data_IF_014515822265
#
_entry.id   IF_014515822265
#
_cell.length_a   1.000
_cell.length_b   1.000
_cell.length_c   1.000
_cell.angle_alpha   90.00
_cell.angle_beta   90.00
_cell.angle_gamma   90.00
#
_symmetry.space_group_name_H-M   'P 1'
#
loop_
_entity.id
_entity.type
_entity.pdbx_description
1 polymer ?
#
# COMPACT_ATOMS: atom_id res chain seq x y z
N UNK A 1 1.82 -11.66 -9.49
CA UNK A 1 3.23 -12.63 -9.75
C UNK A 1 3.37 -13.34 -8.69
N UNK A 2 3.92 -14.58 -8.82
CA UNK A 2 4.51 -15.40 -7.86
C UNK A 2 5.82 -15.89 -7.93
N UNK A 3 6.54 -15.25 -6.56
CA UNK A 3 7.93 -15.47 -6.63
C UNK A 3 8.23 -16.49 -5.40
N UNK A 4 9.44 -17.19 -5.46
CA UNK A 4 10.01 -17.96 -4.01
C UNK A 4 10.90 -17.39 -3.67
N UNK A 5 11.25 -16.23 -3.89
CA UNK A 5 12.17 -15.45 -3.55
C UNK A 5 11.89 -13.88 -2.44
N UNK A 6 12.22 -14.14 -0.84
CA UNK A 6 11.73 -13.21 -0.56
C UNK A 6 12.57 -11.53 -0.67
N UNK A 7 12.01 -10.14 -1.03
CA UNK A 7 12.74 -9.53 -1.09
C UNK A 7 13.49 -8.72 -0.13
N UNK A 8 14.59 -8.45 0.44
CA UNK A 8 15.25 -7.58 1.02
C UNK A 8 14.72 -6.13 1.13
N UNK A 9 15.55 -5.89 2.53
CA UNK A 9 15.18 -4.37 2.81
C UNK A 9 16.32 -3.55 1.85
N UNK A 10 17.62 -3.81 1.48
CA UNK A 10 18.49 -3.46 0.69
C UNK A 10 17.47 -3.77 -0.49
N UNK A 11 16.93 -4.19 -1.19
CA UNK A 11 16.53 -4.32 -2.81
C UNK A 11 15.22 -3.28 -2.58
N UNK A 12 14.39 -3.21 -1.67
CA UNK A 12 13.73 -2.55 -1.44
C UNK A 12 13.98 -1.04 -1.38
N UNK A 13 15.43 -0.60 -1.05
CA UNK A 13 15.56 0.97 -0.37
C UNK A 13 16.17 1.53 -1.96
N UNK A 14 16.32 0.33 -3.44
CA UNK A 14 16.50 1.30 -4.14
C UNK A 14 15.14 1.77 -4.51
N UNK A 15 13.80 2.00 -4.29
CA UNK A 15 12.76 2.73 -4.51
C UNK A 15 12.10 3.76 -3.68
N UNK A 16 11.53 5.24 -4.32
CA UNK A 16 11.05 5.27 -3.10
C UNK A 16 9.34 6.35 -4.02
N UNK A 17 9.21 7.28 -3.38
CA UNK A 17 7.60 7.69 -3.73
C UNK A 17 8.08 8.66 -5.14
N UNK A 18 8.97 9.38 -5.37
CA UNK A 18 9.65 9.53 -7.00
C UNK A 18 10.49 8.61 -7.30
N UNK A 19 10.31 7.50 -7.28
CA UNK A 19 10.89 6.26 -7.86
C UNK A 19 10.57 4.96 -7.54
N UNK A 20 9.35 4.32 -7.75
CA UNK A 20 8.37 3.68 -8.01
C UNK A 20 8.84 1.96 -8.49
N UNK A 21 8.36 1.14 -8.26
CA UNK A 21 9.07 -0.25 -8.69
C UNK A 21 8.58 -0.14 -10.42
N UNK A 22 9.43 -0.38 -11.58
CA UNK A 22 8.69 -0.52 -12.86
C UNK A 22 8.46 -2.03 -13.05
N UNK A 23 8.79 -2.89 -12.34
CA UNK A 23 8.88 -4.22 -12.27
C UNK A 23 7.56 -4.95 -11.21
N UNK A 24 6.82 -6.09 -11.30
CA UNK A 24 6.06 -6.47 -10.73
C UNK A 24 6.36 -7.00 -9.26
N UNK A 25 6.38 -6.37 -8.15
CA UNK A 25 6.43 -7.16 -7.36
C UNK A 25 6.02 -8.47 -7.03
N UNK A 26 6.60 -9.72 -6.26
CA UNK A 26 6.08 -10.51 -5.71
C UNK A 26 5.49 -11.12 -4.65
N UNK A 27 4.49 -12.31 -4.65
CA UNK A 27 3.83 -12.96 -3.75
C UNK A 27 4.15 -13.94 -3.43
N UNK A 28 4.34 -14.56 -2.49
CA UNK A 28 4.47 -16.23 -2.08
C UNK A 28 3.58 -16.92 -2.76
N UNK A 29 3.63 -17.94 -2.92
CA UNK A 29 2.38 -19.12 -3.00
C UNK A 29 1.38 -19.17 -3.23
N UNK A 30 1.49 -19.05 -1.29
CA UNK A 30 0.25 -19.36 -0.48
C UNK A 30 -0.51 -17.97 0.01
N UNK A 31 0.43 -16.86 0.01
CA UNK A 31 -0.34 -15.81 -0.14
C UNK A 31 -0.77 -15.12 -1.40
N UNK A 32 -0.17 -15.50 -2.86
CA UNK A 32 -1.33 -15.26 -3.56
C UNK A 32 -2.77 -15.80 -3.79
N UNK A 33 -2.14 -17.52 -3.42
CA UNK A 33 -3.23 -18.97 -3.38
C UNK A 33 -4.70 -17.83 -2.79
N UNK A 34 -4.39 -17.16 -0.79
CA UNK A 34 -5.15 -16.53 -0.42
C UNK A 34 -5.95 -14.97 -1.11
N UNK A 35 -5.31 -14.78 -2.45
CA UNK A 35 -5.72 -13.59 -2.67
C UNK A 35 -6.49 -13.74 -4.10
N UNK A 36 -6.27 -14.67 -4.50
CA UNK A 36 -7.12 -15.17 -6.03
C UNK A 36 -8.64 -16.03 -4.94
N UNK A 37 -8.13 -16.61 -4.06
CA UNK A 37 -9.65 -16.81 -3.48
C UNK A 37 -10.37 -15.93 -2.49
N UNK A 38 -9.79 -14.37 -2.41
CA UNK A 38 -10.55 -13.64 -1.87
C UNK A 38 -11.45 -13.01 -2.99
N UNK A 39 -10.49 -12.44 -3.99
CA UNK A 39 -11.18 -11.85 -5.58
C UNK A 39 -11.93 -12.55 -5.72
N UNK A 40 -11.98 -14.02 -5.69
CA UNK A 40 -13.58 -15.23 -6.41
C UNK A 40 -14.54 -14.83 -5.29
N UNK A 41 -14.24 -15.10 -4.35
CA UNK A 41 -15.36 -14.36 -2.99
C UNK A 41 -16.19 -12.97 -3.53
N UNK A 42 -15.35 -12.02 -3.25
CA UNK A 42 -16.06 -10.48 -4.15
C UNK A 42 -16.92 -10.75 -5.60
N UNK A 43 -16.00 -11.59 -6.44
CA UNK A 43 -16.93 -11.97 -7.60
C UNK A 43 -18.01 -12.54 -7.90
N UNK A 44 -17.92 -13.97 -6.69
CA UNK A 44 -19.58 -14.16 -6.91
C UNK A 44 -19.84 -13.59 -5.96
N UNK A 45 -19.83 -12.63 -4.79
CA UNK A 45 -20.94 -12.02 -4.11
C UNK A 45 -21.25 -10.78 -4.85
N UNK A 46 -20.89 -10.75 -6.43
CA UNK A 46 -21.15 -9.30 -7.39
C UNK A 46 -20.31 -7.74 -6.55
N UNK A 47 -19.22 -8.42 -5.59
CA UNK A 47 -19.24 -6.73 -4.84
C UNK A 47 -17.53 -6.36 -6.10
N UNK A 48 -17.86 -4.68 -6.25
CA UNK A 48 -16.87 -4.31 -6.55
C UNK A 48 -15.96 -3.92 -5.65
N UNK A 49 -14.53 -4.28 -5.97
CA UNK A 49 -13.22 -4.19 -5.16
C UNK A 49 -13.09 -2.58 -4.63
N UNK A 50 -13.26 -1.37 -5.31
CA UNK A 50 -13.27 -0.28 -5.30
C UNK A 50 -14.42 0.09 -3.95
N UNK A 51 -15.86 -0.73 -4.75
CA UNK A 51 -16.48 -0.15 -3.18
C UNK A 51 -16.41 -0.94 -1.96
N UNK A 52 -15.71 -2.14 -1.66
CA UNK A 52 -15.23 -3.52 -0.86
C UNK A 52 -14.35 -2.22 0.00
N UNK A 53 -13.37 -1.51 -0.78
CA UNK A 53 -12.15 -0.95 0.01
C UNK A 53 -12.81 0.74 0.61
N UNK A 54 -13.62 0.82 -0.04
CA UNK A 54 -14.57 2.48 0.68
C UNK A 54 -15.16 2.28 1.54
N UNK A 55 -16.47 1.22 1.18
CA UNK A 55 -16.72 0.45 2.43
C UNK A 55 -16.00 0.32 4.01
N UNK A 56 -14.95 -0.47 3.67
CA UNK A 56 -14.38 -1.03 4.44
C UNK A 56 -13.16 0.26 5.38
N UNK A 57 -13.09 1.33 4.85
CA UNK A 57 -12.17 2.25 5.17
C UNK A 57 -12.99 3.78 5.38
N UNK A 58 -13.86 3.71 4.33
CA UNK A 58 -14.19 5.16 4.81
C UNK A 58 -15.48 5.55 5.00
N UNK A 59 -16.55 4.72 4.47
CA UNK A 59 -17.93 4.56 4.65
C UNK A 59 -18.29 5.14 6.05
N UNK A 60 -18.84 6.67 5.86
CA UNK A 60 -19.20 7.18 7.33
C UNK A 60 -18.48 7.85 8.22
N UNK A 61 -17.10 7.65 8.15
CA UNK A 61 -16.38 8.79 8.48
C UNK A 61 -15.59 10.09 7.48
N UNK A 62 -15.21 10.62 7.97
CA UNK A 62 -14.30 11.92 6.93
C UNK A 62 -12.61 11.88 6.99
N UNK A 63 -12.32 10.48 7.31
CA UNK A 63 -10.51 10.39 7.20
C UNK A 63 -10.54 10.38 5.68
N UNK A 64 -9.23 11.25 5.84
CA UNK A 64 -8.38 11.37 4.41
C UNK A 64 -7.75 10.49 3.72
N UNK A 65 -7.14 9.40 5.00
CA UNK A 65 -6.28 8.51 4.93
C UNK A 65 -6.72 7.56 5.92
N UNK A 66 -6.58 6.69 5.33
CA UNK A 66 -6.34 4.84 6.33
C UNK A 66 -4.78 4.01 6.47
N UNK A 67 -4.22 3.74 6.94
CA UNK A 67 -3.43 2.74 7.17
C UNK A 67 -3.88 1.54 7.67
N UNK A 68 -3.62 0.41 6.61
CA UNK A 68 -3.61 -0.95 7.72
C UNK A 68 -2.54 -2.01 7.05
N UNK A 69 -2.37 -2.97 7.78
CA UNK A 69 -1.54 -4.32 7.11
C UNK A 69 -2.14 -4.60 5.92
N UNK A 70 -1.09 -4.63 4.94
CA UNK A 70 -1.64 -5.21 3.76
C UNK A 70 -1.81 -6.82 4.15
N UNK A 71 -3.03 -7.19 4.15
CA UNK A 71 -3.72 -8.87 4.04
C UNK A 71 -2.95 -9.81 3.14
N UNK A 72 -2.50 -9.34 1.76
CA UNK A 72 -1.73 -10.00 0.52
C UNK A 72 -0.13 -9.09 0.49
N UNK A 73 0.49 -9.15 1.49
CA UNK A 73 1.19 -8.34 1.23
C UNK A 73 2.68 -9.54 -0.07
N UNK A 74 3.32 -8.59 -0.50
CA UNK A 74 4.25 -8.59 -1.53
C UNK A 74 5.25 -10.18 -0.12
N UNK A 75 6.31 -10.84 -1.11
CA UNK A 75 6.98 -11.50 -0.53
C UNK A 75 8.25 -11.54 0.30
N UNK A 76 8.34 -10.68 1.47
CA UNK A 76 8.84 -9.75 1.66
C UNK A 76 10.38 -10.61 3.29
N UNK A 77 11.34 -10.08 3.55
CA UNK A 77 11.96 -10.78 4.60
C UNK A 77 11.22 -10.63 6.11
N UNK A 78 11.32 -11.27 6.96
CA UNK A 78 10.62 -11.07 8.66
C UNK A 78 10.64 -9.96 9.13
N UNK A 79 12.00 -9.55 9.10
CA UNK A 79 12.04 -7.92 9.48
C UNK A 79 11.42 -6.78 8.82
N UNK A 80 10.56 -6.99 7.50
CA UNK A 80 10.27 -6.36 7.05
C UNK A 80 8.34 -5.50 6.50
N UNK A 81 8.14 -5.37 7.72
CA UNK A 81 6.09 -5.58 7.10
C UNK A 81 5.67 -4.30 6.14
N UNK A 82 4.55 -5.12 5.68
CA UNK A 82 4.35 -4.52 4.09
C UNK A 82 2.81 -3.48 4.95
N UNK A 83 2.87 -2.48 4.78
CA UNK A 83 1.25 -1.74 5.01
C UNK A 83 0.79 -1.07 3.74
N UNK A 84 -0.53 -0.62 3.60
CA UNK A 84 -0.99 -0.27 2.66
C UNK A 84 -1.72 1.33 3.42
N UNK A 85 -1.49 2.51 2.47
CA UNK A 85 -2.28 3.52 2.67
C UNK A 85 -3.34 3.66 1.72
N UNK A 86 -4.67 3.95 2.13
CA UNK A 86 -5.57 4.43 1.43
C UNK A 86 -5.77 5.30 1.78
N UNK A 87 -6.55 6.54 0.20
CA UNK A 87 -6.86 7.45 0.09
C UNK A 87 -8.11 7.94 -0.71
N UNK A 88 -9.16 8.73 0.56
CA UNK A 88 -10.47 9.25 0.30
C UNK A 88 -10.43 10.41 -0.41
N UNK A 89 -11.27 9.47 -1.72
CA UNK A 89 -11.25 11.00 -3.21
C UNK A 89 -11.92 11.52 -2.80
N UNK A 90 -12.75 11.28 -1.80
CA UNK A 90 -14.59 11.74 -1.63
C UNK A 90 -14.17 13.55 -0.61
N UNK A 91 -12.92 13.70 -0.40
CA UNK A 91 -12.58 14.56 0.39
C UNK A 91 -11.81 15.71 0.06
N UNK A 92 -11.69 15.52 -1.53
CA UNK A 92 -10.69 16.49 -2.43
C UNK A 92 -9.35 16.07 -2.89
N UNK A 93 -9.34 14.70 -2.58
CA UNK A 93 -7.41 14.18 -2.92
C UNK A 93 -8.04 13.70 -4.55
N UNK A 94 -7.08 14.09 -5.23
CA UNK A 94 -7.85 13.84 -6.81
C UNK A 94 -7.02 12.61 -6.67
N UNK A 95 -6.85 11.02 -8.10
CA UNK A 95 -5.60 10.61 -8.36
C UNK A 95 -4.56 10.43 -8.41
N UNK A 96 -4.31 11.46 -8.99
CA UNK A 96 -2.59 11.93 -8.90
C UNK A 96 -2.14 11.99 -7.58
N UNK A 97 -1.53 11.44 -7.02
CA UNK A 97 -0.89 11.57 -5.67
C UNK A 97 0.32 12.94 -6.40
N UNK A 98 0.67 13.76 -6.95
CA UNK A 98 1.61 14.55 -7.20
C UNK A 98 2.10 15.51 -5.81
N UNK A 99 3.50 15.88 -5.93
CA UNK A 99 4.31 16.82 -5.00
C UNK A 99 3.50 17.64 -3.95
N UNK A 100 1.96 18.00 -4.44
CA UNK A 100 1.37 18.99 -3.44
C UNK A 100 0.83 18.18 -2.31
N UNK A 101 0.75 16.92 -2.46
CA UNK A 101 0.36 15.96 -1.02
C UNK A 101 1.44 15.18 -0.34
N UNK A 102 2.73 15.08 -1.18
CA UNK A 102 3.38 14.28 -0.48
C UNK A 102 4.02 14.52 0.78
N UNK A 103 3.62 15.98 1.12
CA UNK A 103 4.36 16.23 2.92
C UNK A 103 3.45 15.98 3.39
N UNK A 104 1.86 15.71 3.17
CA UNK A 104 0.92 15.55 4.27
C UNK A 104 0.93 14.19 4.14
N UNK A 105 1.40 13.64 3.32
CA UNK A 105 0.67 11.71 3.26
C UNK A 105 2.21 11.48 4.10
N UNK A 106 3.68 11.91 4.22
CA UNK A 106 4.60 11.80 4.44
C UNK A 106 4.27 11.76 6.50
N UNK A 107 3.43 13.11 6.77
CA UNK A 107 3.78 13.45 7.60
C UNK A 107 2.51 12.19 8.32
N UNK A 108 1.49 12.08 7.81
CA UNK A 108 0.19 11.35 8.01
C UNK A 108 1.16 9.69 8.64
N UNK A 109 2.27 9.09 7.63
CA UNK A 109 2.56 7.96 7.82
C UNK A 109 3.76 7.97 8.96
N UNK A 110 4.47 9.38 9.14
CA UNK A 110 4.93 9.32 10.52
C UNK A 110 4.31 8.95 11.88
N UNK A 111 3.74 9.77 11.80
CA UNK A 111 2.51 10.14 12.97
C UNK A 111 2.36 8.57 13.09
N UNK A 112 1.51 8.00 12.67
CA UNK A 112 0.77 6.39 12.57
C UNK A 112 1.88 5.38 12.52
N UNK A 113 3.30 5.09 11.71
CA UNK A 113 3.72 4.40 12.01
C UNK A 113 5.19 4.35 13.13
N UNK A 114 5.31 5.65 13.47
CA UNK A 114 6.64 6.32 13.95
C UNK A 114 6.43 7.04 15.21
N UNK A 115 5.02 7.40 15.48
CA UNK A 115 5.36 8.52 16.96
C UNK A 115 5.62 9.55 16.36
N UNK A 116 6.08 10.15 15.05
CA UNK A 116 6.26 11.06 14.89
C UNK A 116 8.02 11.34 14.83
N UNK A 117 8.30 10.40 15.36
CA UNK A 117 9.81 10.35 14.71
C UNK A 117 10.42 9.98 13.34
N UNK A 118 10.42 11.25 12.69
CA UNK A 118 10.99 11.81 11.61
C UNK A 118 12.78 10.95 11.69
N UNK A 119 13.61 11.07 12.31
CA UNK A 119 14.61 9.80 11.96
C UNK A 119 14.41 8.52 12.17
N UNK A 120 13.62 7.85 12.76
CA UNK A 120 12.94 6.94 12.38
C UNK A 120 12.64 6.52 11.19
N UNK A 121 11.53 7.36 10.69
CA UNK A 121 10.89 6.91 9.61
C UNK A 121 12.26 7.19 8.32
N UNK A 122 12.47 8.14 8.23
CA UNK A 122 13.90 8.27 7.07
C UNK A 122 14.68 7.49 7.10
N UNK A 123 15.28 6.31 8.07
CA UNK A 123 16.15 4.75 8.50
C UNK A 123 15.32 3.37 8.03
N UNK A 124 14.06 3.67 8.46
CA UNK A 124 13.06 2.42 8.53
C UNK A 124 12.17 2.27 7.86
N UNK A 125 11.52 3.10 6.49
CA UNK A 125 10.74 3.24 5.90
C UNK A 125 11.08 3.73 4.62
N UNK A 126 10.11 3.22 3.55
CA UNK A 126 10.14 3.14 2.21
C UNK A 126 8.77 3.09 1.83
N UNK A 127 7.86 3.95 0.97
CA UNK A 127 7.02 4.18 0.44
C UNK A 127 6.97 4.44 -1.11
N UNK A 128 5.61 3.84 -1.88
CA UNK A 128 5.47 4.75 -2.95
C UNK A 128 4.25 4.22 -3.82
N UNK A 129 3.82 4.68 -4.95
CA UNK A 129 2.48 4.92 -5.54
C UNK A 129 3.01 3.47 -6.59
N UNK A 130 2.37 2.22 -6.61
CA UNK A 130 2.67 1.67 -7.70
C UNK A 130 1.73 2.25 -9.20
N UNK A 131 3.11 2.09 -10.37
CA UNK A 131 2.64 3.08 -11.88
C UNK A 131 1.32 2.24 -11.95
N UNK A 132 0.57 2.80 -12.80
CA UNK A 132 -1.04 2.22 -13.25
C UNK A 132 -0.75 0.95 -13.87
N UNK A 133 0.02 -0.02 -14.53
CA UNK A 133 -0.08 -0.76 -14.94
C UNK A 133 0.34 -2.16 -13.85
N UNK A 134 0.76 -1.72 -12.32
CA UNK A 134 1.02 -2.74 -11.61
C UNK A 134 -0.14 -2.81 -10.41
N UNK A 135 -1.32 -1.60 -10.51
CA UNK A 135 -2.76 -1.22 -9.68
C UNK A 135 -3.39 -2.50 -9.97
N UNK A 136 -3.43 -3.11 -8.29
CA UNK A 136 -4.80 -4.15 -8.81
C UNK A 136 -6.27 -3.22 -8.37
N UNK A 137 -6.20 -2.00 -7.13
CA UNK A 137 -7.04 -1.75 -7.55
C UNK A 137 -7.29 -0.34 -7.74
N UNK A 138 -8.26 0.19 -9.18
CA UNK A 138 -7.71 1.47 -9.70
C UNK A 138 -8.25 2.13 -9.58
N UNK A 139 -9.26 2.66 -8.51
CA UNK A 139 -10.24 3.92 -8.55
C UNK A 139 -9.89 4.42 -7.78
N UNK A 140 -9.43 4.01 -6.50
CA UNK A 140 -8.93 4.11 -5.41
C UNK A 140 -7.37 4.29 -4.87
N UNK A 141 -6.88 5.63 -5.09
CA UNK A 141 -5.23 5.88 -4.82
C UNK A 141 -4.71 5.25 -3.61
N UNK A 142 -3.59 5.01 -3.54
CA UNK A 142 -2.82 4.03 -2.36
C UNK A 142 -1.59 4.16 -2.21
N UNK A 143 -0.82 3.99 -1.49
CA UNK A 143 0.82 3.93 -0.67
C UNK A 143 1.23 2.61 -1.03
N UNK A 144 2.18 1.71 -1.26
CA UNK A 144 2.79 0.80 -0.80
C UNK A 144 3.40 1.04 0.13
N UNK A 145 4.13 1.14 1.39
CA UNK A 145 3.96 1.25 2.22
C UNK A 145 5.13 -0.22 2.92
N UNK A 146 6.48 0.07 3.09
CA UNK A 146 7.61 -1.17 3.82
C UNK A 146 7.81 -0.24 5.23
N UNK A 147 8.09 -1.24 6.20
CA UNK A 147 8.78 -0.73 7.61
C UNK A 147 9.94 -1.78 8.00
N UNK A 148 10.75 -1.42 7.69
CA UNK A 148 11.75 -2.40 9.02
C UNK A 148 12.20 -2.02 10.11
N UNK A 149 11.91 -2.96 10.39
CA UNK A 149 12.26 -3.48 12.50
C UNK A 149 13.16 -4.14 13.09
#
# INVERSE_FOLDING_TARGET
MVTSNKMSWEFLRQFDYNNPPRICLGRSCEVMEKYEIHKAELSREQIDINTYIDSKYFKGNDKKFSIDNNIFPYYCEDNVKHYVMWINLNIGVDNSLGEKYHQELRNYICKNLFNGDESEMTDNCIYFQNIPEQRSVKCIPHLQIFVRK
#
